data_IF_752312541185
#
_entry.id   IF_752312541185
#
_cell.length_a   1.000
_cell.length_b   1.000
_cell.length_c   1.000
_cell.angle_alpha   90.00
_cell.angle_beta   90.00
_cell.angle_gamma   90.00
#
_symmetry.space_group_name_H-M   'P 1'
#
loop_
_entity.id
_entity.type
_entity.pdbx_description
1 polymer ?
#
# COMPACT_ATOMS: atom_id res chain seq x y z
N UNK A 1 -17.13 10.26 8.60
CA UNK A 1 -15.54 10.32 8.63
C UNK A 1 -15.46 8.62 9.02
N UNK A 2 -14.28 8.24 8.75
CA UNK A 2 -13.58 7.19 9.40
C UNK A 2 -13.07 7.02 10.77
N UNK A 3 -12.69 6.42 11.60
CA UNK A 3 -12.31 6.33 13.19
C UNK A 3 -10.89 5.94 12.64
N UNK A 4 -10.54 5.43 11.45
CA UNK A 4 -8.91 5.43 11.31
C UNK A 4 -8.60 5.69 9.92
N UNK A 5 -7.33 6.08 9.53
CA UNK A 5 -7.33 6.24 8.23
C UNK A 5 -5.75 6.22 7.63
N UNK A 6 -5.52 5.32 6.72
CA UNK A 6 -4.25 4.93 6.32
C UNK A 6 -3.93 5.02 4.94
N UNK A 7 -2.46 5.37 4.41
CA UNK A 7 -2.19 6.07 3.38
C UNK A 7 -1.95 4.45 2.39
N UNK A 8 -2.70 3.98 1.36
CA UNK A 8 -2.09 3.33 0.23
C UNK A 8 -1.72 3.54 -0.93
N UNK A 9 -1.31 2.52 -1.26
CA UNK A 9 -0.77 2.79 -2.89
C UNK A 9 -1.66 1.40 -3.72
N UNK A 10 -2.15 2.19 -4.90
CA UNK A 10 -2.94 1.28 -5.64
C UNK A 10 -1.48 -0.03 -6.22
N UNK A 11 -2.52 -0.92 -6.52
CA UNK A 11 -1.31 -1.65 -7.03
C UNK A 11 -2.44 -3.15 -8.05
N UNK A 12 -1.67 -3.94 -8.61
CA UNK A 12 -2.04 -5.12 -8.80
C UNK A 12 -1.13 -6.07 -8.87
N UNK A 13 -0.74 -6.40 -7.90
CA UNK A 13 -0.01 -7.31 -7.27
C UNK A 13 -0.80 -9.00 -7.44
N UNK A 14 -0.35 -9.99 -8.15
CA UNK A 14 -0.68 -11.13 -8.24
C UNK A 14 -0.40 -11.98 -7.00
N UNK A 15 -0.95 -11.77 -5.52
CA UNK A 15 -0.29 -12.48 -4.61
C UNK A 15 -0.75 -13.76 -4.16
N UNK A 16 -0.13 -14.66 -4.12
CA UNK A 16 -0.22 -16.25 -3.33
C UNK A 16 0.28 -16.41 -2.07
N UNK A 17 -0.67 -16.77 -1.20
CA UNK A 17 -0.31 -17.53 0.06
C UNK A 17 -0.59 -19.25 0.58
N UNK A 18 -0.36 -19.57 1.29
CA UNK A 18 -0.23 -20.50 1.56
C UNK A 18 -1.09 -20.75 2.99
N UNK A 19 -2.21 -21.48 3.30
CA UNK A 19 -2.60 -21.93 4.82
C UNK A 19 -2.05 -22.98 5.44
N UNK A 20 -2.22 -23.21 6.25
CA UNK A 20 -1.80 -24.01 7.64
C UNK A 20 -1.71 -25.56 7.02
N UNK A 21 -2.20 -25.97 6.11
CA UNK A 21 -2.21 -27.01 4.86
C UNK A 21 -0.88 -27.25 3.94
N UNK A 22 -0.75 -25.66 3.71
CA UNK A 22 0.21 -26.04 2.35
C UNK A 22 -0.78 -25.33 1.22
N UNK A 23 -1.52 -25.79 1.51
CA UNK A 23 -2.72 -25.49 0.24
C UNK A 23 -2.65 -23.84 -0.45
N UNK A 24 -2.10 -23.68 -1.52
CA UNK A 24 -1.95 -22.28 -2.26
C UNK A 24 -3.51 -22.01 -2.80
N UNK A 25 -3.13 -20.12 -2.41
CA UNK A 25 -4.83 -19.45 -2.72
C UNK A 25 -4.12 -18.04 -3.43
N UNK A 26 -4.79 -17.79 -4.59
CA UNK A 26 -4.46 -16.51 -4.71
C UNK A 26 -5.24 -15.09 -4.58
N UNK A 27 -5.12 -14.22 -4.43
CA UNK A 27 -6.01 -12.79 -4.34
C UNK A 27 -7.11 -12.74 -5.67
N UNK A 28 -6.89 -12.95 -6.90
CA UNK A 28 -7.53 -12.87 -7.74
C UNK A 28 -7.76 -14.33 -8.75
N UNK A 29 -9.09 -14.55 -9.23
CA UNK A 29 -9.22 -15.54 -9.75
C UNK A 29 -8.33 -15.87 -11.28
N UNK A 30 -6.81 -16.70 -10.59
CA UNK A 30 -5.89 -17.54 -11.52
C UNK A 30 -6.00 -18.23 -12.48
N UNK A 31 -7.56 -18.66 -12.85
CA UNK A 31 -7.81 -19.38 -14.08
C UNK A 31 -8.55 -18.73 -15.18
N UNK A 32 -9.08 -17.52 -14.85
CA UNK A 32 -9.39 -16.51 -15.92
C UNK A 32 -8.73 -15.07 -15.54
N UNK A 33 -7.40 -15.36 -14.94
CA UNK A 33 -6.98 -13.86 -14.74
C UNK A 33 -7.15 -12.50 -16.32
N UNK A 34 -7.24 -12.58 -17.03
CA UNK A 34 -6.68 -11.83 -18.43
C UNK A 34 -5.48 -11.69 -18.07
N UNK A 35 -5.58 -9.87 -18.81
CA UNK A 35 -4.27 -9.30 -18.43
C UNK A 35 -4.15 -8.69 -17.34
N UNK A 36 -3.02 -8.22 -17.00
CA UNK A 36 -2.91 -7.68 -15.56
C UNK A 36 -3.42 -5.96 -14.89
N UNK A 37 -3.12 -5.72 -16.28
CA UNK A 37 -3.65 -4.29 -16.35
C UNK A 37 -5.47 -4.15 -16.45
N UNK A 38 -6.27 -5.19 -16.67
CA UNK A 38 -7.65 -5.34 -16.39
C UNK A 38 -7.98 -5.83 -15.15
N UNK A 39 -7.16 -5.81 -14.26
CA UNK A 39 -7.41 -6.38 -12.46
C UNK A 39 -8.05 -5.55 -12.19
N UNK A 40 -8.60 -5.73 -11.27
CA UNK A 40 -9.54 -4.36 -10.62
C UNK A 40 -8.46 -3.78 -9.44
N UNK A 41 -9.44 -2.53 -9.13
CA UNK A 41 -8.32 -1.65 -8.45
C UNK A 41 -7.97 -1.88 -7.05
N UNK A 42 -6.96 -2.48 -6.63
CA UNK A 42 -6.38 -2.99 -5.62
C UNK A 42 -5.46 -2.02 -4.61
N UNK A 43 -5.33 -2.16 -3.89
CA UNK A 43 -4.11 -0.87 -2.70
C UNK A 43 -3.95 -1.85 -1.83
N UNK A 44 -2.48 -1.71 -1.31
CA UNK A 44 -1.67 -2.19 -0.81
C UNK A 44 -0.78 -0.96 0.07
N UNK A 45 -1.29 -1.38 1.52
CA UNK A 45 -0.76 -0.51 3.02
C UNK A 45 0.82 -0.22 2.20
N UNK A 46 0.90 0.91 2.94
CA UNK A 46 2.61 1.69 2.68
C UNK A 46 3.21 2.21 3.59
N UNK A 47 2.78 1.83 4.81
CA UNK A 47 3.29 2.10 6.03
C UNK A 47 3.39 3.75 6.51
N UNK A 48 2.98 4.48 5.37
CA UNK A 48 4.02 5.65 5.16
C UNK A 48 2.84 6.87 5.99
N UNK A 49 1.48 6.97 6.35
CA UNK A 49 0.63 8.01 7.17
C UNK A 49 -0.51 6.95 7.65
N UNK A 50 -0.66 7.14 9.30
CA UNK A 50 -1.60 6.23 10.02
C UNK A 50 -2.25 7.34 11.03
N UNK A 51 -3.71 7.67 10.41
CA UNK A 51 -4.64 8.55 11.44
C UNK A 51 -5.33 8.13 11.70
N UNK A 52 -5.73 8.09 13.16
CA UNK A 52 -6.62 7.66 14.03
C UNK A 52 -7.23 7.96 15.06
N UNK A 53 -8.63 7.89 15.50
CA UNK A 53 -9.16 8.92 16.61
C UNK A 53 -8.07 8.33 17.96
N UNK A 54 -8.14 9.13 19.12
CA UNK A 54 -7.70 8.82 20.22
C UNK A 54 -7.89 7.80 21.20
N UNK A 55 -9.69 7.83 21.17
CA UNK A 55 -10.30 6.70 21.90
C UNK A 55 -10.03 5.63 21.59
N UNK A 56 -10.01 5.24 19.86
CA UNK A 56 -10.15 3.94 19.40
C UNK A 56 -8.39 3.69 19.57
N UNK A 57 -7.57 4.53 19.73
CA UNK A 57 -5.97 4.40 19.79
C UNK A 57 -5.53 3.60 20.68
N UNK A 58 -6.08 3.94 22.03
CA UNK A 58 -6.22 4.23 23.37
C UNK A 58 -6.84 2.74 23.65
N UNK A 59 -8.15 2.67 23.10
CA UNK A 59 -8.85 1.12 23.41
C UNK A 59 -8.39 -0.16 22.65
N UNK A 60 -7.74 0.02 21.84
CA UNK A 60 -7.08 -1.58 21.08
C UNK A 60 -5.67 -1.36 21.08
N UNK A 61 -5.07 -0.14 21.41
CA UNK A 61 -3.37 -0.52 21.48
C UNK A 61 -3.16 -0.44 19.64
N UNK A 62 -3.58 -0.19 18.88
CA UNK A 62 -3.72 -0.58 17.40
C UNK A 62 -3.76 1.11 16.64
N UNK A 63 -3.00 0.98 15.31
CA UNK A 63 -3.14 2.28 14.41
C UNK A 63 -4.36 1.92 13.69
N UNK A 64 -5.12 0.97 13.42
CA UNK A 64 -6.11 0.84 12.62
C UNK A 64 -7.10 0.05 13.79
N UNK A 65 -8.54 1.00 13.57
CA UNK A 65 -9.73 0.15 13.98
C UNK A 65 -11.16 1.06 13.89
N UNK A 66 -12.08 0.80 14.16
CA UNK A 66 -13.10 1.16 14.05
C UNK A 66 -13.45 1.65 12.12
N UNK A 67 -14.16 2.39 12.09
CA UNK A 67 -14.36 2.39 10.36
C UNK A 67 -13.09 2.71 9.68
N UNK A 68 -12.30 2.17 8.91
CA UNK A 68 -11.17 2.43 7.89
C UNK A 68 -11.37 3.03 6.93
N UNK A 69 -10.73 4.25 6.37
CA UNK A 69 -10.92 4.54 5.77
C UNK A 69 -9.46 5.03 4.55
N UNK A 70 -9.75 4.43 3.31
CA UNK A 70 -8.28 4.52 2.67
C UNK A 70 -7.75 5.57 1.97
N UNK A 71 -6.40 5.88 1.90
CA UNK A 71 -6.39 7.27 1.34
C UNK A 71 -5.06 7.15 -0.37
N UNK A 72 -5.58 7.12 -1.14
CA UNK A 72 -4.84 6.13 -2.51
C UNK A 72 -3.32 7.69 -2.32
N UNK A 73 -2.28 6.91 -2.56
CA UNK A 73 -0.96 8.11 -2.49
C UNK A 73 -0.61 7.59 -4.00
N UNK A 74 0.17 8.50 -4.57
CA UNK A 74 1.29 8.10 -5.96
C UNK A 74 2.11 7.17 -5.53
N UNK A 75 2.98 5.85 -6.02
CA UNK A 75 3.60 4.81 -6.02
C UNK A 75 4.82 5.92 -5.56
N UNK A 76 5.38 6.83 -6.39
CA UNK A 76 6.10 7.53 -6.08
C UNK A 76 6.67 7.53 -4.50
N UNK A 77 5.52 8.33 -3.63
CA UNK A 77 5.50 8.29 -2.48
C UNK A 77 5.95 7.59 -1.28
N UNK A 78 5.21 6.24 -2.06
CA UNK A 78 5.10 5.01 -1.17
C UNK A 78 6.57 3.94 -0.87
N UNK A 79 7.36 4.53 -0.76
CA UNK A 79 8.84 3.71 -1.14
C UNK A 79 8.90 3.58 0.54
N UNK A 80 9.60 2.52 1.56
CA UNK A 80 10.04 2.53 2.61
C UNK A 80 11.50 2.31 2.46
N UNK A 81 12.20 2.71 3.34
CA UNK A 81 13.44 2.33 3.30
C UNK A 81 13.90 1.81 4.79
N UNK A 82 14.49 0.38 4.11
CA UNK A 82 14.66 -0.47 5.26
C UNK A 82 16.23 -1.12 5.04
N UNK A 83 16.85 -0.58 3.86
CA UNK A 83 18.01 -0.90 4.09
C UNK A 83 18.98 -0.08 2.94
N UNK A 84 20.08 -0.43 2.35
CA UNK A 84 20.94 0.39 1.71
C UNK A 84 20.48 0.70 0.17
N UNK A 85 20.33 -0.47 -0.41
CA UNK A 85 19.59 -0.64 -1.73
C UNK A 85 18.53 -0.05 -1.65
N UNK A 86 17.42 0.15 -1.06
CA UNK A 86 15.89 1.06 -0.77
C UNK A 86 16.32 2.32 -0.72
N UNK A 87 17.52 3.16 -0.09
CA UNK A 87 17.93 4.55 0.02
C UNK A 87 18.05 4.53 -1.26
N UNK A 88 19.26 4.10 -2.16
CA UNK A 88 19.65 3.92 -3.37
C UNK A 88 18.38 4.30 -4.50
N UNK A 89 17.25 3.67 -4.44
CA UNK A 89 16.27 3.42 -5.14
C UNK A 89 15.45 4.86 -5.06
N UNK A 90 15.65 5.10 -3.49
CA UNK A 90 14.64 6.37 -3.26
C UNK A 90 15.10 7.68 -3.51
N UNK A 91 16.42 7.86 -3.88
CA UNK A 91 16.82 8.95 -4.32
C UNK A 91 16.93 9.18 -5.49
N UNK A 92 16.57 7.92 -6.12
CA UNK A 92 16.46 8.20 -7.78
C UNK A 92 15.38 8.28 -8.23
N UNK A 93 14.35 7.84 -7.23
CA UNK A 93 12.80 8.16 -7.44
C UNK A 93 12.40 9.57 -6.97
N UNK A 94 13.43 10.31 -6.12
CA UNK A 94 13.38 11.70 -5.64
C UNK A 94 13.90 12.16 -6.75
N UNK A 95 14.89 12.30 -7.18
CA UNK A 95 14.94 12.95 -8.12
C UNK A 95 14.51 12.89 -9.39
N UNK A 96 14.01 11.91 -10.10
CA UNK A 96 13.17 11.97 -11.21
C UNK A 96 11.62 12.78 -10.94
N UNK A 97 11.31 12.98 -9.81
CA UNK A 97 9.89 13.64 -8.94
C UNK A 97 10.22 15.07 -8.65
N UNK A 98 11.43 15.65 -8.55
CA UNK A 98 12.00 16.89 -8.96
C UNK A 98 12.10 17.53 -10.11
N UNK A 99 12.87 16.79 -11.24
CA UNK A 99 12.67 16.85 -12.39
C UNK A 99 11.34 17.41 -12.72
N UNK A 100 10.55 15.71 -13.17
CA UNK A 100 8.99 16.56 -13.37
C UNK A 100 8.39 17.62 -12.83
N UNK A 101 8.70 18.29 -11.96
CA UNK A 101 7.92 19.35 -11.00
C UNK A 101 8.51 20.83 -11.41
N UNK A 102 10.00 20.47 -11.90
CA UNK A 102 9.92 21.84 -12.23
C UNK A 102 9.92 21.95 -13.96
N UNK A 103 9.36 21.18 -14.57
CA UNK A 103 8.92 21.48 -16.19
C UNK A 103 7.40 21.93 -16.12
N UNK A 104 6.67 22.44 -14.89
CA UNK A 104 5.84 23.24 -14.44
C UNK A 104 5.41 24.53 -14.28
#
# INVERSE_FOLDING_TARGET
MGDSLLTVTPTKLCLWATDESGEAKANYDYLHKGRTQDLGLQYRENGAIYIVKRDVLMETKQFIGGKVTLFPISPTCSFDIDNHLDFIVAERVMDEVIANQSQV
#
